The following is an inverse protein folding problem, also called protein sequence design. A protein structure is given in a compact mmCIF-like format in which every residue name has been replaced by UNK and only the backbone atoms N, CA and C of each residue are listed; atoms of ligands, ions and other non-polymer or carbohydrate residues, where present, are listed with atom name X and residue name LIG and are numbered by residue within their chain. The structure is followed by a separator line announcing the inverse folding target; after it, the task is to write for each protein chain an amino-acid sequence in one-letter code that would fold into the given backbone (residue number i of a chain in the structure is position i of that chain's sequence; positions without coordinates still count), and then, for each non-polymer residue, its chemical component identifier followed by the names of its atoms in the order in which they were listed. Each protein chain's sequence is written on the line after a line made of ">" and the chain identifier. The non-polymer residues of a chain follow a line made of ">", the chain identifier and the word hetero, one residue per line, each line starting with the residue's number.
data_IF_266356490355
#
_entry.id   IF_266356490355
#
_cell.length_a   1.000
_cell.length_b   1.000
_cell.length_c   1.000
_cell.angle_alpha   90.00
_cell.angle_beta   90.00
_cell.angle_gamma   90.00
#
_symmetry.space_group_name_H-M   'P 1'
#
loop_
_entity.id
_entity.type
_entity.pdbx_description
1 polymer ?
#
# COMPACT_ATOMS: atom_id res chain seq x y z
N UNK A 1 -4.36 19.62 3.09
CA UNK A 1 -2.57 18.81 3.37
C UNK A 1 -2.35 18.67 4.82
N UNK A 2 -1.84 17.33 4.92
CA UNK A 2 -1.26 16.99 5.92
C UNK A 2 -0.25 17.91 6.42
N UNK A 3 0.07 17.70 7.85
CA UNK A 3 1.13 18.12 8.65
C UNK A 3 2.13 17.13 8.43
N UNK A 4 3.55 17.12 7.82
CA UNK A 4 4.62 15.97 8.11
C UNK A 4 4.44 14.92 8.96
N UNK A 5 3.81 15.12 10.30
CA UNK A 5 4.02 14.93 11.44
C UNK A 5 2.91 13.71 11.49
N UNK A 6 1.63 13.84 11.07
CA UNK A 6 0.17 13.22 10.66
C UNK A 6 0.71 12.75 9.72
N UNK A 7 1.53 12.91 8.50
CA UNK A 7 1.63 11.76 7.06
C UNK A 7 2.88 11.01 7.96
N UNK A 8 3.68 11.06 8.70
CA UNK A 8 4.90 9.95 9.18
C UNK A 8 3.58 9.37 10.19
N UNK A 9 2.94 9.50 10.60
CA UNK A 9 1.91 8.82 11.54
C UNK A 9 0.75 7.87 11.07
N UNK A 10 0.47 8.50 9.87
CA UNK A 10 -0.59 7.49 8.83
C UNK A 10 0.42 6.36 8.29
N UNK A 11 1.80 6.85 7.79
CA UNK A 11 2.42 5.57 7.03
C UNK A 11 2.76 4.69 7.94
N UNK A 12 2.87 5.29 9.88
CA UNK A 12 3.69 4.22 10.65
C UNK A 12 2.05 3.17 10.77
N UNK A 13 0.96 3.14 11.08
CA UNK A 13 -0.29 2.76 11.27
C UNK A 13 -0.38 1.73 10.25
N UNK A 14 -0.42 2.66 8.43
CA UNK A 14 -0.05 1.62 7.60
C UNK A 14 0.48 0.55 7.82
N UNK A 15 2.01 0.13 7.80
CA UNK A 15 3.36 -0.39 7.86
C UNK A 15 2.89 -1.61 9.36
N UNK A 16 2.37 -1.12 10.55
CA UNK A 16 1.80 -1.67 11.60
C UNK A 16 0.20 -2.97 10.81
N UNK A 17 -0.35 -2.06 10.23
CA UNK A 17 -1.42 -3.20 9.93
C UNK A 17 -1.24 -3.95 8.27
N UNK A 18 0.14 -3.76 7.78
CA UNK A 18 0.57 -4.47 6.98
C UNK A 18 1.59 -5.53 7.55
N UNK A 19 1.70 -5.50 8.96
CA UNK A 19 2.47 -6.67 8.99
C UNK A 19 1.89 -7.94 9.60
N UNK A 20 2.19 -9.23 8.90
CA UNK A 20 1.66 -10.12 8.84
C UNK A 20 0.63 -10.55 7.33
N UNK A 21 0.36 -10.03 6.88
CA UNK A 21 -0.63 -9.36 5.93
C UNK A 21 -0.02 -9.18 4.52
N UNK A 22 1.32 -9.10 4.76
CA UNK A 22 2.05 -9.50 3.14
C UNK A 22 2.18 -10.89 2.63
N UNK A 23 1.67 -11.05 1.49
CA UNK A 23 2.09 -12.36 0.65
C UNK A 23 3.25 -12.21 -0.43
N UNK A 24 4.19 -12.98 -0.88
CA UNK A 24 5.04 -13.25 -1.82
C UNK A 24 3.89 -12.36 -3.03
N UNK A 25 2.96 -12.30 -3.09
CA UNK A 25 2.05 -12.09 -4.42
C UNK A 25 2.32 -10.22 -4.32
N UNK A 26 2.27 -9.66 -3.14
CA UNK A 26 2.25 -8.11 -2.82
C UNK A 26 3.89 -7.75 -3.63
N UNK A 27 3.83 -6.44 -4.37
CA UNK A 27 5.33 -6.03 -5.50
C UNK A 27 5.25 -4.50 -4.41
N UNK A 28 3.78 -3.50 -4.08
CA UNK A 28 4.57 -2.23 -3.59
C UNK A 28 3.15 -1.97 -2.45
N UNK A 29 3.62 -1.00 -1.52
CA UNK A 29 2.06 -0.28 -1.16
C UNK A 29 2.75 0.82 -0.83
N UNK A 30 1.61 2.04 -1.60
CA UNK A 30 2.35 3.45 -1.00
C UNK A 30 1.07 4.18 -0.39
N UNK A 31 1.43 5.18 0.07
CA UNK A 31 0.41 6.00 0.42
C UNK A 31 0.50 7.25 0.42
N UNK A 32 -0.66 8.31 0.09
CA UNK A 32 -0.28 9.76 -0.59
C UNK A 32 -1.66 10.64 0.39
N UNK A 33 -0.98 11.44 1.02
CA UNK A 33 -1.89 12.32 1.97
C UNK A 33 -2.20 13.76 1.97
N UNK A 34 -2.04 14.10 0.34
CA UNK A 34 -2.06 15.27 -0.33
C UNK A 34 -3.70 15.99 0.13
N UNK A 35 -4.47 15.18 -0.42
CA UNK A 35 -5.69 15.89 -0.30
C UNK A 35 -7.01 14.97 0.35
N UNK A 36 -6.81 13.61 -0.33
CA UNK A 36 -7.28 12.54 0.57
C UNK A 36 -6.58 11.53 0.75
N UNK A 37 -6.45 10.67 1.82
CA UNK A 37 -5.51 9.90 1.95
C UNK A 37 -5.77 8.47 0.94
N UNK A 38 -5.09 8.29 -0.11
CA UNK A 38 -5.08 7.37 -0.73
C UNK A 38 -4.05 6.20 -1.10
N UNK A 39 -4.37 4.64 -0.67
CA UNK A 39 -3.62 3.45 -0.44
C UNK A 39 -3.77 3.11 -1.77
N UNK A 40 -2.46 2.91 -2.21
CA UNK A 40 -2.17 2.11 -3.14
C UNK A 40 -1.63 0.54 -3.33
N UNK A 41 -2.16 -0.69 -3.57
CA UNK A 41 -1.65 -1.69 -3.42
C UNK A 41 -1.26 -2.41 -4.78
N UNK A 42 0.10 -2.81 -5.15
CA UNK A 42 0.46 -3.30 -6.49
C UNK A 42 0.28 -4.93 -6.16
N UNK A 43 -0.46 -5.63 -6.70
CA UNK A 43 -0.22 -7.18 -6.68
C UNK A 43 0.22 -7.82 -7.95
N UNK A 44 0.77 -8.69 -8.08
CA UNK A 44 1.40 -9.38 -9.36
C UNK A 44 0.51 -9.88 -9.70
N UNK A 45 -0.20 -10.63 -9.33
CA UNK A 45 -1.82 -11.58 -9.96
C UNK A 45 -2.71 -11.24 -9.37
N UNK A 46 -3.70 -11.24 -9.96
CA UNK A 46 -5.49 -11.30 -9.13
C UNK A 46 -5.60 -12.46 -8.36
N UNK A 47 -5.63 -11.92 -6.68
CA UNK A 47 -6.20 -12.82 -5.74
C UNK A 47 -7.06 -12.64 -4.66
N UNK A 48 -8.05 -13.65 -4.65
CA UNK A 48 -9.12 -13.30 -3.40
C UNK A 48 -8.48 -12.72 -2.59
N UNK A 49 -7.40 -14.18 -1.80
CA UNK A 49 -7.07 -13.82 -0.49
C UNK A 49 -6.28 -13.02 -0.04
N UNK A 50 -5.45 -12.21 -1.04
CA UNK A 50 -5.00 -10.55 -1.12
C UNK A 50 -5.77 -9.73 -1.10
N UNK A 51 -7.06 -10.09 -1.46
CA UNK A 51 -8.22 -8.79 -1.32
C UNK A 51 -8.99 -8.97 -0.50
N UNK A 52 -8.85 -10.25 0.17
CA UNK A 52 -9.89 -9.99 1.87
C UNK A 52 -8.44 -9.72 2.97
N UNK A 53 -7.41 -10.21 2.86
CA UNK A 53 -6.20 -9.67 3.56
C UNK A 53 -6.30 -7.90 3.47
N UNK A 54 -5.88 -7.32 2.26
CA UNK A 54 -6.46 -5.70 2.03
C UNK A 54 -7.17 -5.41 2.51
N UNK A 55 -8.16 -5.88 2.76
CA UNK A 55 -9.78 -5.46 3.24
C UNK A 55 -9.40 -5.17 4.91
N UNK A 56 -8.73 -7.02 5.34
CA UNK A 56 -8.59 -6.68 6.90
C UNK A 56 -7.66 -5.60 7.41
N UNK A 57 -6.53 -5.30 6.72
CA UNK A 57 -5.42 -3.90 7.04
C UNK A 57 -6.21 -2.90 6.86
N UNK A 58 -7.10 -2.95 5.94
CA UNK A 58 -7.98 -1.37 6.02
C UNK A 58 -8.76 -0.91 6.94
N UNK A 59 -9.10 -2.26 7.27
CA UNK A 59 -10.34 -2.32 8.57
C UNK A 59 -9.20 -2.23 10.28
N UNK A 60 -8.04 -3.01 10.01
CA UNK A 60 -7.17 -2.41 10.97
C UNK A 60 -7.17 -0.90 11.21
N UNK A 61 -6.53 -0.66 9.70
CA UNK A 61 -5.98 0.99 10.20
C UNK A 61 -7.24 1.87 10.38
N UNK A 62 -8.87 1.66 9.84
CA UNK A 62 -10.11 2.35 10.15
C UNK A 62 -9.92 2.80 11.53
N UNK A 63 -9.62 1.36 12.38
CA UNK A 63 -9.64 1.34 14.17
C UNK A 63 -8.72 1.42 14.56
N UNK A 64 -7.27 2.16 14.41
CA UNK A 64 -6.51 2.95 15.00
C UNK A 64 -6.28 4.52 14.43
N UNK A 65 -7.23 4.94 13.89
CA UNK A 65 -7.65 6.08 12.99
C UNK A 65 -8.26 6.67 13.99
N UNK A 66 -7.71 7.53 15.08
CA UNK A 66 -8.48 8.11 16.21
C UNK A 66 -9.32 9.43 15.25
N UNK A 67 -9.26 9.85 14.41
CA UNK A 67 -9.97 11.08 13.68
C UNK A 67 -10.87 10.23 12.36
N UNK A 68 -12.03 10.49 12.04
CA UNK A 68 -13.19 9.98 10.91
C UNK A 68 -12.08 10.45 9.81
N UNK A 69 -11.32 9.56 9.25
CA UNK A 69 -11.25 10.41 7.69
C UNK A 69 -11.50 8.77 6.93
N UNK A 70 -11.90 9.11 5.65
CA UNK A 70 -12.10 7.93 4.89
C UNK A 70 -10.58 8.22 3.73
N UNK A 71 -10.51 6.98 3.96
CA UNK A 71 -9.31 6.56 2.96
C UNK A 71 -9.41 6.01 1.64
N UNK A 72 -9.56 6.42 0.08
CA UNK A 72 -9.86 6.10 -0.91
C UNK A 72 -8.41 4.71 -1.06
N UNK A 73 -8.99 3.58 -1.73
CA UNK A 73 -8.29 2.73 -2.12
C UNK A 73 -7.66 2.14 -3.53
N UNK A 74 -6.97 1.99 -3.93
CA UNK A 74 -6.48 1.35 -5.21
C UNK A 74 -5.75 0.01 -5.57
N UNK A 75 -6.59 -0.92 -5.86
CA UNK A 75 -5.47 -2.10 -5.77
C UNK A 75 -5.81 -2.11 -7.52
N UNK A 76 -4.18 -2.29 -7.59
CA UNK A 76 -3.24 -2.58 -9.11
C UNK A 76 -2.71 -3.82 -9.47
N UNK A 77 -2.94 -4.58 -10.38
CA UNK A 77 -2.81 -5.99 -10.78
C UNK A 77 -2.37 -6.05 -12.00
N UNK A 78 -0.67 -6.27 -11.85
CA UNK A 78 0.04 -5.85 -13.19
C UNK A 78 1.62 -6.89 -13.30
N UNK A 79 1.93 -7.01 -14.27
CA UNK A 79 2.86 -7.86 -13.81
C UNK A 79 4.11 -6.58 -15.00
N UNK A 80 4.22 -5.57 -15.20
CA UNK A 80 5.35 -4.67 -15.52
C UNK A 80 5.99 -4.33 -14.49
N UNK A 81 7.18 -4.29 -14.87
CA UNK A 81 8.48 -3.73 -13.59
C UNK A 81 7.95 -2.67 -13.12
N UNK A 82 8.38 -2.75 -11.20
CA UNK A 82 7.75 -1.98 -10.54
C UNK A 82 8.52 -0.61 -10.93
N UNK A 83 9.75 -0.42 -11.03
CA UNK A 83 10.27 0.96 -11.66
C UNK A 83 9.29 1.57 -13.03
N UNK A 84 8.03 1.00 -13.71
CA UNK A 84 7.62 1.44 -14.73
C UNK A 84 6.14 1.84 -14.31
N UNK A 85 5.75 1.37 -12.59
CA UNK A 85 4.74 2.18 -12.31
C UNK A 85 4.75 3.35 -11.53
N UNK A 86 4.00 4.20 -12.26
CA UNK A 86 4.08 5.25 -11.16
C UNK A 86 2.80 4.91 -9.86
N UNK A 87 3.71 5.09 -8.42
CA UNK A 87 3.19 5.30 -7.26
C UNK A 87 3.24 6.29 -6.91
N UNK A 88 1.94 7.16 -6.70
CA UNK A 88 2.21 8.44 -5.99
C UNK A 88 2.39 8.57 -4.42
N UNK A 89 2.54 9.09 -3.70
CA UNK A 89 3.16 9.39 -2.96
C UNK A 89 4.26 9.19 -2.07
N UNK A 90 4.45 8.15 -0.46
CA UNK A 90 5.69 7.50 -0.24
C UNK A 90 5.25 6.28 -0.29
N UNK A 91 6.22 5.46 -0.88
CA UNK A 91 6.46 4.42 -0.74
C UNK A 91 6.59 3.32 0.95
N UNK A 92 5.89 2.40 1.65
CA UNK A 92 5.74 2.01 2.64
C UNK A 92 6.15 0.53 2.45
N UNK A 93 6.00 -0.16 1.76
CA UNK A 93 6.36 -1.24 1.19
C UNK A 93 7.13 -2.11 -0.30
N UNK A 94 8.31 -2.01 -0.63
CA UNK A 94 8.36 -2.15 -2.11
C UNK A 94 9.08 -3.90 -1.86
N UNK A 95 8.35 -4.43 -2.37
CA UNK A 95 9.45 -6.33 -2.51
C UNK A 95 10.33 -6.01 -3.57
N UNK A 96 11.70 -6.48 -3.36
CA UNK A 96 12.89 -6.30 -4.32
C UNK A 96 12.33 -7.47 -5.35
N UNK A 97 12.28 -6.84 -6.62
CA UNK A 97 12.09 -7.53 -7.51
C UNK A 97 13.63 -8.24 -8.40
N UNK A 98 13.56 -9.34 -8.80
CA UNK A 98 14.90 -10.00 -9.97
C UNK A 98 15.04 -8.54 -10.29
N UNK A 99 16.43 -8.52 -10.90
CA UNK A 99 16.90 -7.81 -11.66
C UNK A 99 16.74 -8.37 -13.14
N UNK A 100 16.35 -8.02 -14.17
CA UNK A 100 16.26 -8.84 -15.54
C UNK A 100 17.77 -9.24 -15.85
N UNK A 101 17.82 -10.35 -15.54
CA UNK A 101 19.28 -11.05 -16.36
C UNK A 101 19.07 -10.65 -17.82
N UNK A 102 20.19 -9.57 -18.25
CA UNK A 102 20.08 -9.65 -19.57
C UNK A 102 20.37 -10.36 -20.34
N UNK A 103 19.45 -11.21 -20.82
CA UNK A 103 20.07 -12.18 -21.93
C UNK A 103 20.69 -11.76 -23.73
#
# INVERSE_FOLDING_TARGET
>A
MATLDEENQQALWLIQALLGAVSPNFRAVSIDCQDTIVLTFVLFEESAEDREEIERTLSELMAQQIREGSFATKVLVSTKRIDDILLPGRLVFLRRERAASGS
#
